data_IF_422697306139
#
_entry.id   IF_422697306139
#
_cell.length_a   1.000
_cell.length_b   1.000
_cell.length_c   1.000
_cell.angle_alpha   90.00
_cell.angle_beta   90.00
_cell.angle_gamma   90.00
#
_symmetry.space_group_name_H-M   'P 1'
#
loop_
_entity.id
_entity.type
_entity.pdbx_description
1 polymer ?
#
# COMPACT_ATOMS: atom_id res chain seq x y z
N UNK A 1 -17.85 14.94 -19.19
CA UNK A 1 -17.49 16.02 -18.27
C UNK A 1 -16.65 15.28 -18.01
N UNK A 2 -15.40 16.76 -18.38
CA UNK A 2 -14.49 16.48 -17.44
C UNK A 2 -14.42 16.48 -15.76
N UNK A 3 -14.52 15.88 -15.07
CA UNK A 3 -14.35 16.20 -13.41
C UNK A 3 -12.92 15.92 -12.90
N UNK A 4 -12.25 16.97 -13.24
CA UNK A 4 -11.32 17.47 -12.13
C UNK A 4 -11.72 17.42 -10.23
N UNK A 5 -11.90 16.01 -10.66
CA UNK A 5 -11.96 15.73 -9.15
C UNK A 5 -10.86 15.94 -7.98
N UNK A 6 -9.95 16.40 -8.67
CA UNK A 6 -8.57 16.46 -7.71
C UNK A 6 -7.55 17.97 -7.66
N UNK A 7 -8.37 18.51 -8.49
CA UNK A 7 -7.87 20.18 -8.45
C UNK A 7 -7.76 21.03 -7.21
N UNK A 8 -7.56 20.95 -6.20
CA UNK A 8 -7.51 21.74 -5.43
C UNK A 8 -5.87 21.32 -4.96
N UNK A 9 -5.26 22.75 -3.88
CA UNK A 9 -4.05 22.43 -3.28
C UNK A 9 -4.04 21.63 -2.17
N UNK A 10 -5.02 21.55 -1.69
CA UNK A 10 -5.15 20.65 -0.99
C UNK A 10 -4.87 18.88 -0.86
N UNK A 11 -4.83 18.39 -1.82
CA UNK A 11 -4.92 17.40 -1.71
C UNK A 11 -3.15 17.26 -2.87
N UNK A 12 -2.14 17.36 -2.60
CA UNK A 12 -0.69 17.35 -2.34
C UNK A 12 0.12 15.83 -2.34
N UNK A 13 -0.01 14.71 -3.00
CA UNK A 13 0.02 13.68 -2.48
C UNK A 13 -1.02 12.52 -2.88
N UNK A 14 -2.20 12.83 -3.29
CA UNK A 14 -3.41 12.16 -4.26
C UNK A 14 -3.35 12.22 -6.13
N UNK A 15 -2.76 13.92 -6.44
CA UNK A 15 -2.30 14.41 -7.60
C UNK A 15 -1.51 12.87 -8.43
N UNK A 16 -0.79 12.79 -7.75
CA UNK A 16 -0.05 11.58 -8.48
C UNK A 16 -0.71 10.31 -8.37
N UNK A 17 -1.90 9.96 -7.33
CA UNK A 17 -2.85 8.72 -7.78
C UNK A 17 -3.50 8.47 -9.12
N UNK A 18 -4.00 10.46 -8.67
CA UNK A 18 -5.06 10.47 -10.57
C UNK A 18 -4.12 9.93 -11.68
N UNK A 19 -2.44 10.40 -11.81
CA UNK A 19 -1.92 10.15 -12.74
C UNK A 19 -1.50 8.67 -13.06
N UNK A 20 -1.44 7.72 -12.41
CA UNK A 20 -1.81 6.35 -12.25
C UNK A 20 -2.25 5.45 -12.37
N UNK A 21 -3.31 5.86 -12.05
CA UNK A 21 -4.77 5.57 -12.32
C UNK A 21 -5.15 5.76 -13.88
N UNK A 22 -4.79 6.63 -14.28
CA UNK A 22 -5.46 7.11 -15.66
C UNK A 22 -4.06 5.71 -16.76
N UNK A 23 -2.75 5.57 -15.94
CA UNK A 23 -2.23 4.86 -16.60
C UNK A 23 -2.57 3.82 -16.65
N UNK A 24 -2.83 2.88 -14.85
CA UNK A 24 -3.10 1.69 -14.94
C UNK A 24 -4.65 1.51 -15.55
N UNK A 25 -5.46 2.53 -15.78
CA UNK A 25 -6.40 2.22 -17.12
C UNK A 25 -5.99 1.82 -18.04
N UNK A 26 -5.18 2.80 -18.67
CA UNK A 26 -4.80 2.17 -19.99
C UNK A 26 -4.04 1.02 -20.56
N UNK A 27 -3.47 0.41 -19.31
CA UNK A 27 -2.83 -0.58 -19.47
C UNK A 27 -3.60 -1.71 -19.79
N UNK A 28 -4.58 -2.03 -18.60
CA UNK A 28 -5.27 -3.14 -18.13
C UNK A 28 -6.57 -3.21 -19.65
N UNK A 29 -6.00 -4.38 -20.50
CA UNK A 29 -6.64 -4.75 -21.87
C UNK A 29 -8.31 -4.82 -21.31
N UNK A 30 -8.15 -5.18 -20.03
CA UNK A 30 -10.05 -6.33 -19.83
C UNK A 30 -10.74 -5.11 -19.09
N UNK A 31 -10.34 -3.82 -18.65
CA UNK A 31 -11.02 -2.96 -17.57
C UNK A 31 -11.89 -3.56 -16.54
N UNK A 32 -11.22 -4.97 -15.81
CA UNK A 32 -11.50 -5.18 -14.87
C UNK A 32 -10.91 -5.66 -13.29
N UNK A 33 -11.13 -5.38 -12.70
CA UNK A 33 -12.73 -5.32 -11.99
C UNK A 33 -13.11 -3.20 -12.16
N UNK A 34 -14.48 -3.00 -12.69
CA UNK A 34 -14.47 -1.76 -12.22
C UNK A 34 -14.10 -1.17 -10.91
N UNK A 35 -13.82 -0.01 -10.89
CA UNK A 35 -13.59 0.99 -9.69
C UNK A 35 -14.17 2.64 -9.39
N UNK A 36 -13.70 2.96 -8.31
CA UNK A 36 -13.92 4.22 -8.31
C UNK A 36 -13.60 4.40 -7.50
N UNK A 37 -12.79 5.87 -7.13
CA UNK A 37 -12.15 6.62 -6.44
C UNK A 37 -12.75 7.27 -5.85
N UNK A 38 -13.55 7.65 -4.28
CA UNK A 38 -14.07 8.48 -4.02
C UNK A 38 -13.29 9.19 -2.47
N UNK A 39 -13.64 10.51 -2.82
CA UNK A 39 -12.41 11.48 -1.62
C UNK A 39 -13.74 11.59 -0.32
N UNK A 40 -13.62 10.83 0.40
CA UNK A 40 -14.19 10.97 1.80
C UNK A 40 -13.99 12.31 2.46
N UNK A 41 -12.56 12.74 2.84
CA UNK A 41 -12.00 14.20 3.41
C UNK A 41 -11.12 14.33 3.02
N UNK A 42 -10.15 15.14 3.12
CA UNK A 42 -9.33 16.17 2.77
C UNK A 42 -8.35 15.08 2.82
N UNK A 43 -7.78 14.42 3.64
CA UNK A 43 -7.03 13.64 4.15
C UNK A 43 -7.46 11.93 3.73
N UNK A 44 -8.75 11.86 3.55
CA UNK A 44 -8.96 10.05 3.42
C UNK A 44 -9.98 10.09 2.27
N UNK A 45 -9.37 8.66 1.67
CA UNK A 45 -10.08 8.46 -0.01
C UNK A 45 -10.50 7.11 0.30
N UNK A 46 -11.54 6.78 -0.40
CA UNK A 46 -11.76 5.20 -0.27
C UNK A 46 -11.78 4.62 -2.28
N UNK A 47 -11.40 3.49 -2.17
CA UNK A 47 -11.31 2.86 -3.46
C UNK A 47 -12.39 1.96 -3.31
N UNK A 48 -12.98 2.04 -4.31
CA UNK A 48 -14.08 0.55 -4.54
C UNK A 48 -14.44 0.14 -5.70
N UNK A 49 -14.26 -1.50 -5.16
CA UNK A 49 -13.98 -2.28 -6.55
C UNK A 49 -15.37 -3.14 -6.79
N UNK A 50 -15.88 -3.23 -7.63
CA UNK A 50 -16.94 -3.86 -8.13
C UNK A 50 -16.19 -5.74 -8.47
N UNK A 51 -16.49 -6.57 -7.68
CA UNK A 51 -16.56 -7.74 -7.52
C UNK A 51 -16.85 -8.92 -6.75
N UNK A 52 -18.04 -8.52 -7.70
CA UNK A 52 -19.37 -9.67 -7.41
C UNK A 52 -18.68 -11.27 -7.71
N UNK A 53 -19.61 -12.23 -6.90
CA UNK A 53 -18.89 -13.63 -6.61
C UNK A 53 -18.00 -13.34 -6.28
N UNK A 54 -16.82 -12.80 -5.77
CA UNK A 54 -15.52 -13.15 -4.85
C UNK A 54 -15.91 -13.34 -3.38
N UNK A 55 -15.07 -14.24 -2.68
CA UNK A 55 -15.49 -14.06 -1.34
C UNK A 55 -14.10 -13.44 -0.72
N UNK A 56 -13.93 -13.67 1.00
CA UNK A 56 -12.83 -12.54 1.48
C UNK A 56 -11.27 -13.77 0.89
N UNK A 57 -11.66 -15.27 0.79
CA UNK A 57 -10.73 -15.90 0.69
C UNK A 57 -10.23 -15.87 -0.65
N UNK A 58 -11.21 -15.19 -1.61
CA UNK A 58 -10.27 -15.44 -3.10
C UNK A 58 -9.94 -13.79 -3.46
N UNK A 59 -10.09 -12.83 -2.33
CA UNK A 59 -9.27 -12.02 -2.69
C UNK A 59 -7.54 -11.35 -1.63
N UNK A 60 -7.00 -10.79 -2.43
CA UNK A 60 -5.88 -10.53 -1.21
C UNK A 60 -5.16 -9.21 -1.39
N UNK A 61 -5.38 -8.29 -0.52
CA UNK A 61 -5.03 -6.70 -0.56
C UNK A 61 -3.19 -6.60 -0.03
N UNK A 62 -2.23 -6.31 -0.36
CA UNK A 62 -1.16 -5.78 -0.45
C UNK A 62 -0.62 -4.42 -0.20
N UNK A 63 0.03 -4.48 0.32
CA UNK A 63 1.55 -3.14 0.51
C UNK A 63 2.65 -3.37 -0.14
N UNK A 64 3.18 -3.49 -1.17
CA UNK A 64 4.34 -3.56 -2.17
C UNK A 64 4.87 -2.31 -2.16
N UNK A 65 5.65 -1.82 -1.54
CA UNK A 65 6.57 -0.65 -1.53
C UNK A 65 5.21 0.86 -1.26
N UNK A 66 5.64 0.93 -2.65
CA UNK A 66 4.45 2.31 -2.37
C UNK A 66 3.05 2.01 -3.34
N UNK A 67 2.86 0.60 -3.67
CA UNK A 67 1.95 0.33 -4.54
C UNK A 67 0.84 -0.28 -3.78
N UNK A 68 -0.67 -0.58 -3.73
CA UNK A 68 -1.42 -1.06 -2.96
C UNK A 68 -1.81 -1.87 -4.30
N UNK A 69 -1.74 -3.70 -4.15
CA UNK A 69 -1.96 -4.22 -5.43
C UNK A 69 -2.63 -5.35 -4.51
N UNK A 70 -4.39 -5.37 -5.30
CA UNK A 70 -5.49 -5.88 -4.88
C UNK A 70 -5.22 -7.11 -6.05
N UNK A 71 -5.27 -8.18 -5.49
CA UNK A 71 -5.67 -9.37 -6.09
C UNK A 71 -7.01 -10.20 -6.04
N UNK A 72 -7.47 -10.77 -7.18
CA UNK A 72 -8.62 -11.75 -6.83
C UNK A 72 -8.40 -13.06 -8.17
N UNK A 73 -8.90 -14.39 -7.65
CA UNK A 73 -8.84 -15.26 -7.84
C UNK A 73 -10.13 -16.67 -7.19
N UNK A 74 -11.32 -16.60 -8.52
CA UNK A 74 -12.11 -17.24 -8.31
C UNK A 74 -11.97 -18.49 -8.75
N UNK A 75 -11.98 -19.71 -7.87
CA UNK A 75 -12.16 -21.18 -8.36
C UNK A 75 -12.83 -21.43 -9.25
N UNK A 76 -12.81 -21.66 -10.12
CA UNK A 76 -13.96 -22.43 -11.21
C UNK A 76 -14.33 -23.49 -10.79
N UNK A 77 -15.57 -24.22 -10.28
CA UNK A 77 -16.14 -25.12 -9.94
C UNK A 77 -16.92 -25.64 -10.77
N UNK A 78 -17.53 -25.42 -12.12
CA UNK A 78 -17.98 -25.61 -12.99
C UNK A 78 -18.06 -26.96 -13.94
N UNK A 79 -17.28 -27.98 -13.18
CA UNK A 79 -17.18 -28.98 -13.15
C UNK A 79 -18.54 -29.93 -13.01
N UNK A 80 -19.13 -30.66 -14.11
CA UNK A 80 -20.64 -30.91 -14.36
C UNK A 80 -21.84 -30.30 -14.26
N UNK A 81 -21.63 -28.95 -14.58
CA UNK A 81 -22.36 -28.00 -15.03
C UNK A 81 -22.83 -28.08 -16.23
N UNK A 82 -23.64 -28.48 -16.59
CA UNK A 82 -24.55 -27.89 -18.26
C UNK A 82 -25.08 -26.66 -18.20
N UNK A 83 -24.48 -25.46 -18.99
CA UNK A 83 -24.97 -24.21 -19.19
C UNK A 83 -25.56 -24.50 -20.56
N UNK A 84 -26.52 -23.96 -20.64
CA UNK A 84 -27.36 -23.63 -22.07
C UNK A 84 -26.88 -22.34 -22.65
N UNK A 85 -26.25 -21.14 -21.35
CA UNK A 85 -25.73 -20.25 -21.62
C UNK A 85 -25.36 -19.54 -20.44
N UNK A 86 -24.16 -19.07 -20.77
CA UNK A 86 -22.94 -18.81 -19.62
C UNK A 86 -22.49 -17.59 -19.75
N UNK A 87 -22.64 -16.49 -19.34
CA UNK A 87 -22.07 -14.92 -19.63
C UNK A 87 -21.63 -14.77 -18.26
N UNK A 88 -21.05 -15.37 -16.94
CA UNK A 88 -20.74 -15.34 -15.67
C UNK A 88 -19.86 -16.11 -15.87
N UNK A 89 -18.05 -15.75 -16.02
CA UNK A 89 -17.30 -16.93 -16.20
C UNK A 89 -16.43 -16.50 -14.56
N UNK A 90 -15.95 -17.40 -13.74
CA UNK A 90 -14.83 -17.16 -13.15
C UNK A 90 -13.57 -16.30 -13.12
N UNK A 91 -13.19 -15.42 -12.89
CA UNK A 91 -12.37 -14.37 -12.92
C UNK A 91 -11.15 -14.49 -12.15
N UNK A 92 -10.06 -14.03 -12.79
CA UNK A 92 -8.84 -13.34 -12.05
C UNK A 92 -8.39 -12.08 -12.20
N UNK A 93 -8.42 -11.57 -11.20
CA UNK A 93 -7.52 -10.31 -12.20
C UNK A 93 -6.31 -9.30 -10.67
N UNK A 94 -5.44 -8.52 -11.34
CA UNK A 94 -4.95 -7.87 -10.34
C UNK A 94 -5.02 -6.49 -10.44
N UNK A 95 -4.94 -5.72 -10.22
CA UNK A 95 -5.06 -4.18 -9.61
C UNK A 95 -3.66 -3.67 -9.02
N UNK A 96 -3.45 -2.63 -9.38
CA UNK A 96 -2.40 -1.92 -9.04
C UNK A 96 -2.73 -0.25 -9.13
N UNK A 97 -2.62 0.24 -7.41
CA UNK A 97 -2.37 2.04 -7.28
C UNK A 97 -1.12 2.12 -6.56
N UNK A 98 -0.52 3.23 -7.37
CA UNK A 98 0.97 3.46 -6.70
C UNK A 98 -0.03 4.51 -6.05
N UNK A 99 0.52 4.78 -4.53
CA UNK A 99 -0.38 5.69 -3.57
C UNK A 99 1.43 6.42 -3.32
N UNK A 100 1.23 7.88 -2.93
CA UNK A 100 2.11 8.74 -2.53
C UNK A 100 2.67 8.12 -0.66
N UNK A 101 3.83 8.39 -0.55
CA UNK A 101 4.35 8.78 0.57
C UNK A 101 3.71 8.95 1.81
N UNK A 102 3.38 8.43 2.98
CA UNK A 102 3.07 8.43 4.09
C UNK A 102 1.73 8.32 4.02
N UNK A 103 0.87 7.43 2.92
CA UNK A 103 -0.59 7.16 3.14
C UNK A 103 -0.24 5.81 3.40
N UNK A 104 -1.44 5.78 4.47
CA UNK A 104 -1.71 4.57 4.87
C UNK A 104 -2.98 3.81 4.44
N UNK A 105 -3.03 2.49 4.48
CA UNK A 105 -4.24 1.25 4.74
C UNK A 105 -5.01 1.53 5.68
N UNK A 106 -6.12 2.28 6.00
CA UNK A 106 -6.89 2.11 7.53
C UNK A 106 -7.43 0.31 7.72
N UNK A 107 -8.04 0.33 6.12
CA UNK A 107 -8.71 -0.86 6.52
C UNK A 107 -9.23 -1.23 5.29
N UNK A 108 -10.03 -2.62 4.81
CA UNK A 108 -10.65 -2.99 3.83
C UNK A 108 -11.90 -3.81 4.38
N UNK A 109 -13.11 -4.14 3.28
CA UNK A 109 -14.32 -4.84 3.60
C UNK A 109 -14.69 -4.91 2.10
N UNK A 110 -15.65 -6.52 2.41
CA UNK A 110 -16.44 -6.94 1.20
C UNK A 110 -17.76 -6.58 1.80
N UNK A 111 -18.58 -5.57 1.15
CA UNK A 111 -20.29 -5.62 1.33
C UNK A 111 -20.87 -6.00 0.15
N UNK A 112 -22.14 -6.68 -0.04
CA UNK A 112 -22.67 -6.53 -1.27
C UNK A 112 -21.86 -6.56 -2.44
N UNK A 113 -21.04 -7.20 -2.59
CA UNK A 113 -20.45 -7.84 -3.70
C UNK A 113 -19.37 -6.63 -4.26
N UNK A 114 -19.03 -5.54 -3.45
CA UNK A 114 -18.23 -4.16 -3.24
C UNK A 114 -17.07 -4.92 -2.28
N UNK A 115 -15.52 -4.56 -2.77
CA UNK A 115 -14.65 -4.54 -2.19
C UNK A 115 -14.25 -3.03 -1.50
N UNK A 116 -14.23 -2.15 -0.95
CA UNK A 116 -13.94 -1.21 -0.22
C UNK A 116 -12.58 -1.13 0.42
N UNK A 117 -11.74 -0.05 0.26
CA UNK A 117 -10.40 0.06 0.81
C UNK A 117 -10.07 1.53 1.16
N UNK A 118 -10.07 1.37 2.42
CA UNK A 118 -9.76 3.05 2.83
C UNK A 118 -8.58 3.20 3.25
N UNK A 119 -8.36 4.50 2.49
CA UNK A 119 -6.71 4.87 2.20
C UNK A 119 -6.79 6.58 3.39
N UNK A 120 -5.42 6.54 4.05
CA UNK A 120 -5.86 7.53 4.45
C UNK A 120 -3.93 8.93 4.92
N UNK A 121 -3.97 9.48 4.64
CA UNK A 121 -2.92 10.82 5.17
C UNK A 121 -2.75 10.61 6.75
N UNK A 122 -2.10 10.64 7.29
CA UNK A 122 -2.16 10.76 8.74
C UNK A 122 -1.69 12.39 8.57
N UNK A 123 -2.13 12.95 9.80
CA UNK A 123 -1.60 14.61 9.56
C UNK A 123 -0.34 14.33 10.75
N UNK A 124 0.52 14.78 10.41
CA UNK A 124 2.31 14.69 11.30
C UNK A 124 2.04 15.90 12.30
N UNK A 125 1.78 14.89 13.56
CA UNK A 125 1.42 15.29 14.85
C UNK A 125 3.35 15.77 15.45
N UNK A 126 3.07 17.14 15.42
CA UNK A 126 4.32 17.96 15.77
C UNK A 126 5.28 16.90 17.71
N UNK A 127 5.65 16.41 17.07
CA UNK A 127 6.79 16.00 18.24
C UNK A 127 7.59 17.05 18.84
N UNK A 128 7.16 17.73 20.08
CA UNK A 128 8.07 18.09 20.79
C UNK A 128 9.04 17.58 21.80
N UNK A 129 10.73 17.81 21.02
CA UNK A 129 11.36 17.07 21.92
C UNK A 129 12.21 17.80 22.45
N UNK A 130 12.03 18.05 23.29
CA UNK A 130 13.33 19.22 24.78
C UNK A 130 13.80 18.20 25.21
N UNK A 131 15.53 18.79 24.34
CA UNK A 131 16.83 18.80 24.33
C UNK A 131 17.50 19.31 25.65
N UNK A 132 17.79 18.55 26.46
CA UNK A 132 18.41 19.24 27.76
C UNK A 132 19.63 20.19 27.16
N UNK A 133 20.28 20.66 27.88
CA UNK A 133 21.40 21.55 27.70
C UNK A 133 22.50 21.38 28.98
N UNK A 134 23.37 20.29 28.53
CA UNK A 134 24.46 20.17 29.41
C UNK A 134 25.90 21.51 29.08
N UNK A 135 26.22 21.58 30.73
CA UNK A 135 27.28 22.52 30.61
C UNK A 135 28.19 22.27 30.53
N UNK A 136 29.50 22.65 29.45
CA UNK A 136 30.50 21.76 29.32
C UNK A 136 30.80 21.20 27.57
N UNK A 137 31.94 20.93 27.57
CA UNK A 137 31.83 20.48 25.93
C UNK A 137 31.22 18.77 25.99
N UNK A 138 30.66 18.77 24.55
CA UNK A 138 30.36 17.08 24.95
C UNK A 138 31.52 16.24 24.55
N UNK A 139 31.69 15.03 25.23
CA UNK A 139 32.96 14.44 25.51
C UNK A 139 33.31 13.27 23.97
N UNK A 140 33.46 13.36 22.97
CA UNK A 140 33.48 12.48 22.21
C UNK A 140 33.94 11.31 22.86
N UNK A 141 33.83 10.51 22.62
CA UNK A 141 34.24 8.95 23.47
C UNK A 141 34.89 8.28 22.23
N UNK A 142 36.68 8.90 21.75
CA UNK A 142 37.26 8.07 20.52
C UNK A 142 36.86 6.08 21.75
N UNK A 143 36.74 5.14 21.34
CA UNK A 143 36.98 4.16 21.27
C UNK A 143 38.14 3.68 21.25
N UNK A 144 38.85 3.50 22.05
CA UNK A 144 40.67 3.31 22.35
C UNK A 144 40.15 1.76 22.10
N UNK A 145 40.90 1.30 20.49
CA UNK A 145 40.78 -0.04 20.66
C UNK A 145 42.21 -0.39 20.99
N UNK A 146 42.01 -1.42 22.21
CA UNK A 146 43.09 -2.15 22.71
C UNK A 146 43.72 -3.17 21.60
N UNK A 147 44.81 -2.62 21.29
CA UNK A 147 45.68 -4.25 21.11
C UNK A 147 46.59 -5.01 21.87
N UNK A 148 46.26 -6.14 21.83
CA UNK A 148 46.56 -7.22 22.74
C UNK A 148 47.92 -7.81 22.35
N UNK A 149 48.54 -7.58 22.53
CA UNK A 149 50.00 -8.11 21.73
C UNK A 149 49.93 -9.19 22.49
N UNK A 150 49.67 -10.16 21.95
CA UNK A 150 50.02 -11.82 22.86
C UNK A 150 52.01 -11.63 22.65
N UNK A 151 52.52 -11.89 23.87
CA UNK A 151 53.46 -12.18 23.90
C UNK A 151 53.79 -13.90 24.27
N UNK A 152 54.16 -14.65 23.07
CA UNK A 152 54.70 -15.83 23.23
C UNK A 152 55.79 -16.05 24.05
N UNK A 153 55.69 -16.48 25.13
CA UNK A 153 57.04 -17.14 25.83
C UNK A 153 57.33 -18.75 25.36
N UNK A 154 58.56 -18.84 25.16
CA UNK A 154 58.98 -20.12 24.60
C UNK A 154 60.57 -20.20 25.51
N UNK A 155 60.42 -20.68 26.40
CA UNK A 155 61.50 -21.29 27.11
C UNK A 155 61.58 -22.64 27.51
N UNK A 156 62.30 -23.47 26.79
CA UNK A 156 63.44 -24.19 27.05
C UNK A 156 62.71 -25.40 28.50
N UNK A 157 62.83 -26.50 27.93
CA UNK A 157 63.61 -27.69 28.35
C UNK A 157 62.79 -29.09 28.16
#
# INVERSE_FOLDING_TARGET
>A
MNTRVFTSPMFLGFDHLEQMIERAAKTSSDGYPPYNIEQLSPISLRITLAVAGFTMDDLQITLEDNQLVIRGRQNDDGHGRVFLHRGIAARQFQRAFVIAEGIEVKGAWLDNGLLHVDLVRPVPQPVVKTIPITKGQAKTSVGTTRTVDGKSDNSDL
#
